data_IF_524708202406
#
_entry.id   IF_524708202406
#
_cell.length_a   1.000
_cell.length_b   1.000
_cell.length_c   1.000
_cell.angle_alpha   90.00
_cell.angle_beta   90.00
_cell.angle_gamma   90.00
#
_symmetry.space_group_name_H-M   'P 1'
#
loop_
_entity.id
_entity.type
_entity.pdbx_description
1 polymer ?
#
# COMPACT_ATOMS: atom_id res chain seq x y z
N UNK A 1 23.04 14.51 60.11
CA UNK A 1 21.99 14.48 59.07
C UNK A 1 21.22 13.80 58.82
N UNK A 2 19.90 13.73 58.86
CA UNK A 2 19.07 12.38 58.83
C UNK A 2 18.00 12.57 57.22
N UNK A 3 18.29 12.04 56.34
CA UNK A 3 17.61 12.62 54.94
C UNK A 3 15.82 12.08 55.58
N UNK A 4 15.04 13.01 55.64
CA UNK A 4 13.29 12.93 55.53
C UNK A 4 12.74 11.79 54.62
N UNK A 5 12.09 10.80 55.12
CA UNK A 5 11.74 9.77 54.89
C UNK A 5 10.83 10.12 53.27
N UNK A 6 10.44 11.27 53.53
CA UNK A 6 9.48 11.55 52.17
C UNK A 6 10.30 11.78 50.49
N UNK A 7 11.47 11.86 51.26
CA UNK A 7 12.37 11.78 49.97
C UNK A 7 12.48 10.70 49.16
N UNK A 8 12.37 9.46 50.02
CA UNK A 8 12.44 8.16 49.64
C UNK A 8 11.09 8.01 48.60
N UNK A 9 10.46 8.22 49.07
CA UNK A 9 8.65 7.78 48.72
C UNK A 9 8.56 8.35 47.18
N UNK A 10 9.49 9.30 46.70
CA UNK A 10 9.33 10.38 45.07
C UNK A 10 10.01 8.95 44.15
N UNK A 11 11.05 8.20 45.03
CA UNK A 11 12.00 7.48 44.04
C UNK A 11 11.28 6.52 43.67
N UNK A 12 10.09 5.58 44.34
CA UNK A 12 9.48 4.89 43.96
C UNK A 12 8.16 4.72 42.49
N UNK A 13 8.02 6.40 42.42
CA UNK A 13 6.55 6.42 41.46
C UNK A 13 7.35 6.58 39.53
N UNK A 14 8.72 6.50 39.16
CA UNK A 14 8.73 6.12 37.83
C UNK A 14 9.13 5.15 37.74
N UNK A 15 8.82 4.09 37.59
CA UNK A 15 8.39 3.05 36.86
C UNK A 15 7.54 3.23 36.08
N UNK A 16 7.92 4.49 34.82
CA UNK A 16 7.09 4.46 33.53
C UNK A 16 7.06 2.35 33.29
N UNK A 17 5.87 1.87 33.54
CA UNK A 17 5.21 0.74 32.80
C UNK A 17 5.43 0.86 31.79
N UNK A 18 6.95 0.96 30.77
CA UNK A 18 6.83 1.00 29.35
C UNK A 18 5.66 -0.31 29.02
N UNK A 19 4.42 0.29 28.66
CA UNK A 19 3.21 -0.89 28.55
C UNK A 19 3.87 -1.15 27.23
N UNK A 20 4.27 -2.47 26.67
CA UNK A 20 4.79 -3.11 25.68
C UNK A 20 3.93 -2.78 24.44
N UNK A 21 3.97 -2.04 23.71
CA UNK A 21 2.69 -1.50 23.02
C UNK A 21 2.28 -2.89 21.65
N UNK A 22 1.30 -3.52 22.61
CA UNK A 22 0.95 -4.56 21.94
C UNK A 22 0.78 -4.31 20.42
N UNK A 23 1.56 -5.09 19.50
CA UNK A 23 1.36 -4.90 17.80
C UNK A 23 -0.21 -4.44 17.63
N UNK A 24 -0.55 -3.24 16.99
CA UNK A 24 -2.48 -2.69 16.45
C UNK A 24 -2.34 -3.32 15.19
N UNK A 25 -3.10 -4.07 15.43
CA UNK A 25 -4.25 -5.20 14.41
C UNK A 25 -5.20 -4.27 13.65
N UNK A 26 -5.45 -3.35 12.70
CA UNK A 26 -6.70 -3.04 12.44
C UNK A 26 -7.45 -4.17 11.91
N UNK A 27 -8.81 -4.53 12.78
CA UNK A 27 -9.59 -4.80 12.32
C UNK A 27 -10.61 -3.96 11.86
N UNK A 28 -11.94 -4.26 10.96
CA UNK A 28 -13.00 -3.40 10.73
C UNK A 28 -13.88 -2.10 11.32
N UNK A 29 -13.53 -2.78 12.52
CA UNK A 29 -13.83 -1.31 13.52
C UNK A 29 -13.07 -0.33 13.83
N UNK A 30 -11.66 -1.31 13.94
CA UNK A 30 -11.05 0.52 13.77
C UNK A 30 -10.55 1.01 12.89
N UNK A 31 -11.13 0.85 11.14
CA UNK A 31 -11.17 1.73 10.07
C UNK A 31 -11.90 2.38 9.79
N UNK A 32 -13.16 2.40 10.60
CA UNK A 32 -14.09 2.76 10.56
C UNK A 32 -14.60 4.60 9.91
N UNK A 33 -12.99 5.21 10.82
CA UNK A 33 -12.96 6.49 10.05
C UNK A 33 -12.21 6.60 8.47
N UNK A 34 -11.47 5.44 8.00
CA UNK A 34 -10.99 5.63 6.96
C UNK A 34 -11.44 4.82 5.45
N UNK A 35 -12.31 4.06 6.09
CA UNK A 35 -13.68 3.54 5.31
C UNK A 35 -14.67 4.26 4.87
N UNK A 36 -15.40 3.92 3.81
CA UNK A 36 -16.89 4.77 3.55
C UNK A 36 -17.82 3.28 3.67
N UNK A 37 -17.19 1.83 3.76
CA UNK A 37 -18.13 0.40 4.05
C UNK A 37 -19.04 0.73 5.31
N UNK A 38 -19.91 0.07 4.96
CA UNK A 38 -20.65 -0.33 6.37
C UNK A 38 -20.74 -1.61 6.65
N UNK A 39 -19.71 -2.72 5.98
CA UNK A 39 -19.29 -3.83 6.33
C UNK A 39 -18.18 -4.39 6.00
N UNK A 40 -17.40 -5.28 7.28
CA UNK A 40 -16.24 -5.87 6.37
C UNK A 40 -16.43 -7.09 5.34
N UNK A 41 -15.52 -6.51 3.95
CA UNK A 41 -15.92 -7.95 2.90
C UNK A 41 -14.70 -8.52 2.92
N UNK A 42 -13.54 -8.62 4.05
CA UNK A 42 -12.20 -9.55 4.12
C UNK A 42 -12.24 -11.30 3.98
N UNK A 43 -11.74 -11.67 3.77
CA UNK A 43 -11.91 -13.10 4.02
C UNK A 43 -11.88 -13.71 5.11
N UNK A 44 -13.06 -14.58 5.92
CA UNK A 44 -12.78 -14.51 7.23
C UNK A 44 -11.86 -15.63 7.64
N UNK A 45 -11.61 -15.95 8.74
CA UNK A 45 -10.72 -16.64 9.57
C UNK A 45 -11.83 -18.25 9.38
N UNK A 46 -10.80 -19.14 8.95
CA UNK A 46 -11.45 -20.40 9.49
C UNK A 46 -9.94 -21.27 10.01
N UNK A 47 -10.30 -22.57 10.58
CA UNK A 47 -9.54 -23.02 11.19
C UNK A 47 -7.90 -23.78 10.40
N UNK A 48 -7.89 -23.55 9.20
CA UNK A 48 -6.69 -23.91 8.42
C UNK A 48 -6.12 -22.38 8.23
N UNK A 49 -6.33 -21.12 8.40
CA UNK A 49 -6.28 -19.47 8.37
C UNK A 49 -5.84 -18.95 9.80
N UNK A 50 -6.39 -19.59 10.46
CA UNK A 50 -6.45 -18.97 11.87
C UNK A 50 -5.07 -18.22 12.51
N UNK A 51 -3.66 -18.51 11.78
CA UNK A 51 -2.82 -17.71 12.06
C UNK A 51 -2.05 -16.53 10.87
N UNK A 52 -3.27 -16.14 10.49
CA UNK A 52 -3.22 -15.70 9.14
C UNK A 52 -3.29 -14.05 9.81
N UNK A 53 -2.56 -13.20 9.54
CA UNK A 53 -2.73 -11.78 9.40
C UNK A 53 -3.66 -10.86 8.87
N UNK A 54 -2.97 -11.05 7.09
CA UNK A 54 -3.38 -10.07 6.04
C UNK A 54 -4.66 -11.02 5.80
N UNK A 55 -5.55 -10.44 5.53
CA UNK A 55 -7.23 -11.18 4.67
C UNK A 55 -7.45 -9.97 3.71
N UNK A 56 -7.95 -10.81 2.70
CA UNK A 56 -8.14 -10.32 1.26
C UNK A 56 -9.39 -10.01 1.31
N UNK A 57 -9.71 -9.65 0.20
CA UNK A 57 -11.15 -9.61 -0.04
C UNK A 57 -11.81 -10.75 -0.49
N UNK A 58 -13.23 -10.49 0.13
CA UNK A 58 -13.58 -12.34 -1.05
C UNK A 58 -13.83 -12.41 -2.08
N UNK A 59 -13.83 -11.04 -2.88
CA UNK A 59 -13.96 -10.86 -4.68
C UNK A 59 -12.64 -10.96 -5.33
N UNK A 60 -12.16 -10.73 -4.60
CA UNK A 60 -10.25 -10.68 -5.24
C UNK A 60 -9.11 -10.25 -4.55
N UNK A 61 -7.93 -11.32 -4.87
CA UNK A 61 -6.86 -11.34 -3.98
C UNK A 61 -6.09 -9.97 -3.59
N UNK A 62 -6.44 -9.06 -4.52
CA UNK A 62 -5.32 -7.99 -4.55
C UNK A 62 -6.34 -6.38 -3.60
N UNK A 63 -7.17 -6.77 -3.14
CA UNK A 63 -8.10 -6.12 -2.71
C UNK A 63 -7.83 -6.46 -1.39
N UNK A 64 -8.06 -5.04 -0.09
CA UNK A 64 -8.24 -5.38 1.62
C UNK A 64 -9.93 -5.13 1.40
N UNK A 65 -10.78 -6.27 1.76
CA UNK A 65 -11.97 -6.22 2.17
C UNK A 65 -12.94 -4.96 2.99
N UNK A 66 -11.71 -4.43 3.68
CA UNK A 66 -12.05 -3.39 5.07
C UNK A 66 -12.16 -2.14 3.96
N UNK A 67 -11.82 -1.75 2.63
CA UNK A 67 -11.74 -0.52 2.17
C UNK A 67 -12.10 -0.83 0.98
N UNK A 68 -12.40 -2.10 -0.11
CA UNK A 68 -13.17 -2.23 -1.20
C UNK A 68 -14.39 -3.43 -0.77
N UNK A 69 -15.55 -3.17 -1.49
CA UNK A 69 -16.73 -3.84 -1.72
C UNK A 69 -16.75 -4.47 -3.40
N UNK A 70 -16.04 -3.87 -4.36
CA UNK A 70 -15.54 -4.62 -5.43
C UNK A 70 -14.32 -4.20 -6.05
N UNK A 71 -14.46 -5.00 -6.89
CA UNK A 71 -12.81 -4.72 -7.98
C UNK A 71 -13.12 -3.78 -8.97
N UNK A 72 -11.95 -2.87 -9.13
CA UNK A 72 -11.71 -1.17 -10.30
C UNK A 72 -12.71 -1.95 -11.46
N UNK A 73 -12.94 -1.12 -12.19
CA UNK A 73 -12.66 -1.53 -13.49
C UNK A 73 -11.06 -1.34 -14.36
N UNK A 74 -10.70 -2.24 -15.16
CA UNK A 74 -9.57 -2.77 -15.70
C UNK A 74 -9.01 -1.50 -16.81
N UNK A 75 -9.69 -0.21 -16.95
CA UNK A 75 -9.43 0.64 -17.42
C UNK A 75 -9.36 1.96 -16.86
N UNK A 76 -8.80 1.87 -15.67
CA UNK A 76 -8.75 2.78 -14.68
C UNK A 76 -7.89 2.15 -13.78
N UNK A 77 -8.09 0.76 -13.10
CA UNK A 77 -6.86 0.35 -12.41
C UNK A 77 -5.61 0.50 -12.63
N UNK A 78 -4.66 1.13 -13.61
CA UNK A 78 -3.60 1.33 -13.93
C UNK A 78 -3.24 2.64 -13.21
N UNK A 79 -4.25 3.38 -13.17
CA UNK A 79 -4.22 4.77 -12.70
C UNK A 79 -3.60 4.74 -11.46
N UNK A 80 -4.72 4.14 -10.83
CA UNK A 80 -5.05 3.87 -9.17
C UNK A 80 -3.51 3.31 -8.45
N UNK A 81 -3.04 2.08 -9.48
CA UNK A 81 -0.97 1.52 -9.28
C UNK A 81 -0.53 2.41 -9.59
N UNK A 82 -0.55 3.36 -10.41
CA UNK A 82 0.56 4.50 -10.51
C UNK A 82 0.83 5.04 -9.38
N UNK A 83 -0.47 6.12 -8.80
CA UNK A 83 -0.87 6.60 -7.61
C UNK A 83 -0.23 5.80 -6.31
N UNK A 84 -0.57 4.31 -6.17
CA UNK A 84 -0.28 4.00 -5.41
C UNK A 84 1.23 3.47 -5.53
N UNK A 85 1.81 3.39 -6.72
CA UNK A 85 3.67 3.18 -6.29
C UNK A 85 4.16 4.44 -6.23
N UNK A 86 3.68 5.35 -6.69
CA UNK A 86 4.26 6.85 -6.15
C UNK A 86 4.22 7.54 -4.98
N UNK A 87 2.98 7.09 -4.22
CA UNK A 87 2.86 7.42 -2.86
C UNK A 87 3.88 6.46 -1.92
N UNK A 88 3.99 5.11 -2.78
CA UNK A 88 4.48 4.40 -1.17
C UNK A 88 6.34 5.08 -1.91
N UNK A 89 6.54 5.24 -2.67
CA UNK A 89 7.85 5.33 -3.42
C UNK A 89 8.74 6.38 -2.56
N UNK A 90 8.10 7.60 -2.70
CA UNK A 90 8.07 8.91 -1.90
C UNK A 90 7.99 8.97 -0.82
N UNK A 91 6.81 7.85 -0.20
CA UNK A 91 6.41 7.50 1.81
C UNK A 91 8.23 6.67 2.04
N UNK A 92 8.53 5.72 1.60
CA UNK A 92 9.58 4.90 1.63
C UNK A 92 11.11 6.37 1.55
N UNK A 93 11.58 6.81 0.31
CA UNK A 93 12.25 8.17 0.68
C UNK A 93 12.35 8.77 1.55
N UNK A 94 11.01 9.67 2.07
CA UNK A 94 10.93 10.42 2.83
C UNK A 94 11.64 9.69 4.50
N UNK A 95 11.01 8.59 4.61
CA UNK A 95 11.00 7.61 5.96
C UNK A 95 12.65 7.58 5.61
N UNK A 96 13.41 7.21 4.88
CA UNK A 96 14.51 6.79 4.67
C UNK A 96 14.92 5.09 4.44
N UNK A 97 13.83 4.38 3.99
CA UNK A 97 13.84 3.44 3.77
C UNK A 97 14.17 2.86 2.23
N UNK A 98 15.10 2.02 2.24
CA UNK A 98 15.34 1.23 0.28
C UNK A 98 14.32 0.44 0.81
N UNK A 99 14.01 0.15 -0.66
CA UNK A 99 13.10 -1.16 -1.16
C UNK A 99 13.00 -1.34 -2.83
N UNK A 100 12.99 -2.72 -3.05
CA UNK A 100 13.42 -2.85 -4.21
C UNK A 100 11.76 -3.49 -5.11
N UNK A 101 11.71 -3.01 -6.27
CA UNK A 101 10.59 -3.40 -6.95
C UNK A 101 10.87 -5.11 -7.19
N UNK A 102 9.73 -5.86 -7.19
CA UNK A 102 9.90 -7.26 -7.37
C UNK A 102 8.75 -7.75 -8.39
N UNK A 103 8.87 -9.10 -9.15
CA UNK A 103 8.17 -9.69 -9.44
C UNK A 103 7.22 -9.17 -11.23
N UNK A 104 6.15 -9.15 -11.13
CA UNK A 104 5.93 -8.37 -12.60
C UNK A 104 5.97 -6.96 -12.62
N UNK A 105 5.85 -6.17 -11.66
CA UNK A 105 6.58 -4.42 -11.44
C UNK A 105 8.06 -4.64 -11.93
N UNK A 106 9.30 -5.25 -11.65
CA UNK A 106 10.32 -5.34 -11.83
C UNK A 106 10.32 -5.67 -13.66
N UNK A 107 9.29 -6.72 -13.80
CA UNK A 107 9.87 -6.71 -15.09
C UNK A 107 9.18 -5.73 -16.72
N UNK A 108 7.82 -5.24 -16.08
CA UNK A 108 7.11 -3.70 -16.54
C UNK A 108 8.13 -2.55 -16.08
N UNK A 109 8.91 -3.03 -15.50
CA UNK A 109 10.18 -1.42 -15.31
C UNK A 109 11.25 -1.72 -16.26
N UNK A 110 11.77 -2.99 -16.39
CA UNK A 110 12.54 -3.77 -17.51
C UNK A 110 12.55 -3.14 -18.80
N UNK A 111 11.55 -3.50 -19.24
CA UNK A 111 10.73 -3.02 -20.28
C UNK A 111 10.71 -1.60 -21.37
N UNK A 112 9.85 -1.18 -20.38
CA UNK A 112 9.56 0.11 -20.75
C UNK A 112 9.39 0.96 -19.48
N UNK A 113 9.69 1.02 -18.38
CA UNK A 113 9.93 1.76 -17.62
C UNK A 113 8.15 2.06 -16.28
N UNK A 114 7.06 1.03 -17.18
CA UNK A 114 5.77 1.00 -16.80
C UNK A 114 5.45 0.37 -16.12
N UNK A 115 4.12 0.33 -15.29
CA UNK A 115 3.53 -0.56 -15.05
C UNK A 115 3.05 -1.73 -16.19
N UNK A 116 2.79 -2.92 -16.43
CA UNK A 116 2.58 -3.96 -17.32
C UNK A 116 0.84 -3.78 -17.53
N UNK A 117 0.24 -3.18 -18.69
CA UNK A 117 -1.23 -3.39 -18.94
C UNK A 117 -2.33 -3.78 -18.66
N UNK A 118 -1.48 -5.27 -18.01
CA UNK A 118 -2.92 -6.55 -17.53
C UNK A 118 -2.37 -6.10 -15.75
N UNK A 119 -1.41 -5.91 -15.77
CA UNK A 119 -1.10 -6.00 -13.63
C UNK A 119 -2.08 -5.39 -13.22
N UNK A 120 -2.34 -6.27 -11.78
CA UNK A 120 -3.36 -5.70 -11.15
C UNK A 120 -2.63 -6.26 -10.14
N UNK A 121 -1.87 -5.86 -9.34
CA UNK A 121 -0.70 -5.72 -8.19
C UNK A 121 0.51 -5.24 -7.81
N UNK A 122 0.86 -4.21 -7.37
CA UNK A 122 2.73 -3.62 -7.05
C UNK A 122 3.16 -4.91 -5.70
N UNK A 123 4.15 -5.55 -5.66
CA UNK A 123 5.37 -6.25 -4.81
C UNK A 123 6.25 -5.36 -4.57
N UNK A 124 7.23 -5.39 -3.78
CA UNK A 124 7.90 -4.58 -3.18
C UNK A 124 8.69 -5.44 -2.19
N UNK A 125 10.11 -5.61 -1.81
CA UNK A 125 10.52 -6.20 -1.09
C UNK A 125 12.06 -4.99 -0.33
N UNK A 126 11.77 -5.23 0.95
CA UNK A 126 12.58 -4.29 2.04
C UNK A 126 13.86 -5.58 2.89
N UNK A 127 14.81 -4.43 3.51
CA UNK A 127 15.76 -5.36 4.23
C UNK A 127 14.86 -5.68 5.61
N UNK A 128 15.78 -6.45 6.45
CA UNK A 128 14.99 -6.45 8.11
C UNK A 128 15.17 -5.65 8.95
N UNK A 129 16.23 -4.41 8.67
CA UNK A 129 15.91 -3.20 9.32
C UNK A 129 15.51 -2.39 9.10
N UNK A 130 14.56 -2.04 7.91
CA UNK A 130 13.97 -0.78 7.29
C UNK A 130 12.67 -1.83 7.59
N UNK A 131 12.29 -3.31 7.86
CA UNK A 131 10.79 -3.10 7.94
C UNK A 131 10.47 -3.46 9.51
N UNK A 132 11.33 -4.08 10.20
CA UNK A 132 11.63 -3.31 12.04
C UNK A 132 11.37 -1.65 12.46
N UNK A 133 12.37 -1.09 11.34
CA UNK A 133 11.84 0.45 11.32
C UNK A 133 10.26 0.60 11.01
N UNK A 134 9.72 0.20 10.38
CA UNK A 134 8.49 0.52 9.91
C UNK A 134 7.95 -0.47 10.89
N UNK A 135 7.79 -1.63 11.82
CA UNK A 135 6.95 -2.10 12.75
C UNK A 135 7.03 -1.48 13.68
N UNK A 136 8.04 -0.94 14.16
CA UNK A 136 8.89 -0.29 15.72
C UNK A 136 7.77 1.43 15.43
N UNK A 137 7.90 2.08 14.77
CA UNK A 137 7.54 3.60 14.25
C UNK A 137 6.61 4.13 13.62
N UNK A 138 5.90 3.00 12.69
CA UNK A 138 5.10 3.50 11.50
C UNK A 138 4.07 2.57 11.06
N UNK A 139 3.98 1.74 12.23
CA UNK A 139 2.79 0.38 12.19
C UNK A 139 1.36 1.10 12.24
N UNK A 140 0.83 1.34 11.31
CA UNK A 140 -0.70 1.93 11.39
C UNK A 140 -0.96 3.35 11.38
N UNK A 141 0.28 3.94 10.43
CA UNK A 141 0.40 5.24 10.05
C UNK A 141 -0.09 5.55 8.56
N UNK A 142 -1.43 6.89 8.98
CA UNK A 142 -2.20 7.32 7.12
C UNK A 142 -1.32 8.40 6.89
N UNK A 143 -0.61 8.16 6.10
CA UNK A 143 -0.17 9.13 4.76
C UNK A 143 -1.15 9.75 4.04
N UNK A 144 -1.10 11.17 4.07
CA UNK A 144 -2.22 11.88 2.90
C UNK A 144 -1.71 12.34 1.67
N UNK A 145 -2.00 12.82 0.86
CA UNK A 145 -1.26 13.19 -0.88
C UNK A 145 -2.37 14.23 -1.35
N UNK A 146 -1.48 14.84 -1.90
CA UNK A 146 -2.72 15.87 -2.25
C UNK A 146 -2.09 15.99 -3.84
N UNK A 147 -2.73 17.24 -4.58
CA UNK A 147 -2.67 17.02 -6.02
C UNK A 147 -1.23 17.50 -6.75
N UNK A 148 -1.04 18.54 -5.20
CA UNK A 148 0.65 18.85 -5.82
C UNK A 148 1.29 17.86 -5.56
N UNK A 149 1.35 16.93 -4.63
CA UNK A 149 2.05 15.77 -3.99
C UNK A 149 2.25 14.67 -5.62
N UNK A 150 1.21 14.32 -6.04
CA UNK A 150 1.29 13.55 -7.07
C UNK A 150 1.30 14.75 -8.69
N UNK A 151 1.70 16.05 -8.47
CA UNK A 151 2.76 16.28 -10.20
C UNK A 151 1.18 16.96 -9.93
N UNK A 152 0.18 16.92 -9.94
CA UNK A 152 -1.23 17.10 -11.15
C UNK A 152 -1.27 18.55 -11.31
N UNK A 153 -0.39 19.83 -10.29
CA UNK A 153 -0.60 20.87 -10.32
C UNK A 153 0.94 21.46 -11.38
N UNK A 154 1.67 20.68 -11.61
CA UNK A 154 2.86 21.15 -12.51
C UNK A 154 2.10 21.32 -14.06
N UNK A 155 3.25 22.24 -14.87
CA UNK A 155 2.42 22.51 -16.09
C UNK A 155 2.30 21.29 -16.87
N UNK A 156 1.69 20.53 -17.94
CA UNK A 156 1.61 19.75 -18.52
C UNK A 156 2.57 19.95 -19.54
N UNK A 157 3.84 19.49 -19.18
CA UNK A 157 5.04 19.13 -20.08
C UNK A 157 4.34 17.78 -20.95
N UNK A 158 4.06 18.29 -22.26
CA UNK A 158 3.86 17.31 -23.45
C UNK A 158 4.94 16.73 -23.39
N UNK A 159 5.20 15.80 -22.35
CA UNK A 159 6.64 14.73 -22.81
C UNK A 159 5.57 13.73 -23.97
N UNK A 160 6.75 14.07 -24.84
CA UNK A 160 6.52 13.57 -26.34
C UNK A 160 6.07 11.97 -26.33
N UNK A 161 5.96 11.23 -25.87
CA UNK A 161 4.84 10.18 -26.57
C UNK A 161 5.69 10.36 -28.38
N UNK A 162 6.81 9.93 -27.83
CA UNK A 162 7.72 9.60 -29.07
C UNK A 162 6.54 8.50 -29.97
N UNK A 163 5.65 8.32 -30.68
CA UNK A 163 5.26 7.49 -31.43
C UNK A 163 6.32 6.14 -31.79
N UNK A 164 6.59 5.41 -31.58
CA UNK A 164 6.93 4.37 -32.10
C UNK A 164 6.57 4.75 -33.34
N UNK A 165 6.97 4.78 -34.59
CA UNK A 165 6.44 5.06 -36.02
C UNK A 165 6.17 3.51 -36.22
N UNK A 166 5.16 2.88 -35.73
CA UNK A 166 4.83 2.14 -35.96
C UNK A 166 3.74 2.12 -36.97
N UNK A 167 4.45 1.83 -38.78
CA UNK A 167 4.03 1.76 -40.19
C UNK A 167 2.17 1.44 -40.03
N UNK A 168 1.30 2.33 -39.97
CA UNK A 168 -0.12 2.32 -40.02
C UNK A 168 -0.74 1.21 -40.45
N UNK A 169 -1.14 0.17 -39.62
CA UNK A 169 -2.09 -0.83 -40.05
C UNK A 169 -3.54 -0.41 -40.42
N UNK A 170 -3.64 0.07 -41.36
CA UNK A 170 -5.15 0.67 -41.80
C UNK A 170 -6.11 -0.42 -41.16
N UNK A 171 -7.16 -0.52 -40.25
CA UNK A 171 -8.06 -0.75 -39.72
C UNK A 171 -8.49 -0.58 -38.32
N UNK A 172 -8.36 0.61 -37.80
CA UNK A 172 -8.78 0.95 -36.61
C UNK A 172 -10.35 1.08 -36.62
N UNK A 173 -11.70 0.46 -36.26
CA UNK A 173 -12.62 1.04 -36.93
C UNK A 173 -13.41 2.14 -35.47
N UNK A 174 -14.92 2.46 -36.05
CA UNK A 174 -14.71 3.83 -35.23
C UNK A 174 -15.25 3.58 -33.68
N UNK A 175 -16.02 2.33 -33.61
CA UNK A 175 -15.77 1.64 -31.95
C UNK A 175 -14.84 1.64 -31.27
N UNK A 176 -13.94 1.18 -31.43
CA UNK A 176 -12.33 1.49 -31.04
C UNK A 176 -12.24 3.07 -30.69
N UNK A 177 -12.30 4.00 -31.20
CA UNK A 177 -11.75 5.15 -31.41
C UNK A 177 -12.75 5.79 -30.39
N UNK A 178 -14.09 5.24 -30.14
CA UNK A 178 -15.10 5.91 -29.30
C UNK A 178 -14.69 4.91 -27.75
N UNK A 179 -14.56 3.85 -27.67
CA UNK A 179 -13.52 3.80 -26.48
C UNK A 179 -12.70 4.01 -25.99
N UNK A 180 -11.77 4.33 -26.82
CA UNK A 180 -10.28 4.78 -26.18
C UNK A 180 -10.54 6.36 -25.93
N UNK A 181 -11.36 7.31 -26.51
CA UNK A 181 -12.44 8.82 -26.08
C UNK A 181 -12.60 8.23 -24.87
N UNK A 182 -13.80 7.51 -24.62
CA UNK A 182 -14.16 7.13 -23.07
C UNK A 182 -13.38 7.13 -21.83
N UNK A 183 -12.32 5.95 -22.49
CA UNK A 183 -11.71 5.77 -20.88
C UNK A 183 -10.59 6.82 -20.89
N UNK A 184 -10.34 7.66 -22.10
CA UNK A 184 -9.51 9.33 -21.48
C UNK A 184 -10.38 10.38 -20.63
N UNK A 185 -11.33 10.67 -20.92
CA UNK A 185 -12.62 11.10 -19.90
C UNK A 185 -12.47 10.40 -18.55
N UNK A 186 -12.65 9.03 -18.51
CA UNK A 186 -12.83 8.60 -17.07
C UNK A 186 -11.56 9.07 -16.49
N UNK A 187 -10.22 8.97 -17.13
CA UNK A 187 -9.30 9.08 -16.45
C UNK A 187 -9.20 10.03 -15.89
N UNK A 188 -9.65 11.41 -17.25
CA UNK A 188 -9.84 12.89 -16.87
C UNK A 188 -10.38 13.04 -15.53
N UNK A 189 -11.63 12.50 -15.58
CA UNK A 189 -12.55 12.58 -14.21
C UNK A 189 -12.14 12.09 -12.84
N UNK A 190 -11.17 10.94 -12.68
CA UNK A 190 -10.78 10.66 -11.74
C UNK A 190 -9.52 11.47 -11.09
N UNK A 191 -8.32 11.97 -12.17
CA UNK A 191 -7.73 12.97 -12.09
C UNK A 191 -8.19 14.12 -11.30
N UNK A 192 -8.82 14.44 -11.53
CA UNK A 192 -9.57 15.74 -11.05
C UNK A 192 -10.58 15.55 -9.63
N UNK A 193 -11.09 14.19 -9.53
CA UNK A 193 -11.61 13.88 -8.23
C UNK A 193 -10.43 13.80 -6.79
N UNK A 194 -8.82 13.20 -7.55
CA UNK A 194 -8.07 12.73 -6.63
C UNK A 194 -7.65 14.43 -6.54
N UNK A 195 -7.59 15.41 -7.38
CA UNK A 195 -6.73 16.90 -7.56
C UNK A 195 -7.50 17.32 -6.50
N UNK A 196 -8.56 17.27 -6.20
CA UNK A 196 -9.64 18.24 -5.11
C UNK A 196 -9.66 17.10 -4.22
N UNK A 197 -9.76 15.83 -3.70
CA UNK A 197 -10.02 15.23 -2.12
C UNK A 197 -8.62 14.67 -1.48
N UNK A 198 -7.59 14.95 -2.44
CA UNK A 198 -6.35 13.54 -1.84
C UNK A 198 -7.06 12.30 -2.09
N UNK A 199 -5.77 11.67 -1.50
CA UNK A 199 -5.62 9.92 -1.29
C UNK A 199 -5.07 9.69 0.20
N UNK A 200 -5.54 8.80 0.77
CA UNK A 200 -4.75 8.25 2.25
C UNK A 200 -4.55 6.95 1.33
N UNK A 201 -3.18 6.63 2.65
CA UNK A 201 -2.70 5.78 2.37
C UNK A 201 -2.06 4.90 4.00
N UNK A 202 -2.76 4.14 4.55
CA UNK A 202 -2.78 3.22 5.59
C UNK A 202 -1.40 2.13 5.22
N UNK A 203 -0.20 2.68 5.93
CA UNK A 203 0.74 1.55 6.08
C UNK A 203 0.19 0.71 7.53
N UNK A 204 0.16 -0.86 7.25
CA UNK A 204 0.06 -1.71 7.74
C UNK A 204 0.88 -2.77 7.71
N UNK A 205 1.90 -3.15 9.12
CA UNK A 205 3.15 -4.23 9.50
C UNK A 205 2.47 -5.15 10.27
N UNK A 206 2.58 -6.69 9.83
CA UNK A 206 1.88 -8.07 10.22
C UNK A 206 3.17 -8.01 11.27
N UNK A 207 2.32 -8.08 12.24
CA UNK A 207 3.66 -8.29 13.98
C UNK A 207 4.30 -9.86 13.80
N UNK A 208 4.64 -10.49 12.67
CA UNK A 208 5.19 -11.71 12.31
C UNK A 208 7.04 -11.36 11.95
N UNK A 209 6.29 -10.22 11.01
CA UNK A 209 7.69 -10.15 10.42
C UNK A 209 9.25 -10.14 11.14
N UNK A 210 9.50 -10.58 12.14
CA UNK A 210 10.56 -10.89 12.51
C UNK A 210 10.39 -12.48 12.30
N UNK A 211 9.84 -13.39 12.23
CA UNK A 211 9.67 -14.64 11.78
C UNK A 211 10.43 -14.89 10.69
N UNK A 212 11.77 -15.60 10.73
CA UNK A 212 12.43 -15.84 9.51
C UNK A 212 12.77 -17.45 9.63
N UNK A 213 11.47 -17.65 9.79
CA UNK A 213 11.12 -19.64 9.09
C UNK A 213 10.65 -19.79 8.06
N UNK A 214 11.17 -20.63 7.09
CA UNK A 214 10.71 -20.79 5.80
C UNK A 214 9.32 -21.86 5.78
N UNK A 215 8.91 -22.53 7.14
CA UNK A 215 7.34 -23.52 7.40
C UNK A 215 6.33 -22.13 7.73
N UNK A 216 6.34 -21.16 8.34
CA UNK A 216 5.15 -20.01 7.91
C UNK A 216 4.85 -19.52 6.64
N UNK A 217 3.39 -20.67 6.10
CA UNK A 217 3.25 -20.27 4.52
C UNK A 217 1.68 -19.22 4.24
N UNK A 218 1.32 -18.70 6.10
CA UNK A 218 0.20 -17.89 6.29
C UNK A 218 0.69 -16.16 6.36
N UNK A 219 2.06 -16.36 6.73
CA UNK A 219 2.61 -14.60 7.05
C UNK A 219 3.59 -14.70 6.19
N UNK A 220 3.64 -14.77 5.05
CA UNK A 220 4.84 -14.39 3.95
C UNK A 220 4.95 -12.81 3.88
N UNK A 221 3.89 -12.41 3.62
CA UNK A 221 4.01 -10.68 3.50
C UNK A 221 3.56 -10.12 5.10
N UNK A 222 4.99 -9.13 4.76
CA UNK A 222 5.55 -8.63 6.39
C UNK A 222 4.72 -7.08 6.47
N UNK A 223 4.33 -6.47 5.62
CA UNK A 223 3.38 -4.94 5.82
C UNK A 223 2.53 -5.31 4.14
N UNK A 224 1.86 -4.00 4.39
CA UNK A 224 0.65 -3.58 3.17
C UNK A 224 0.43 -2.07 2.88
N UNK A 225 0.93 -1.49 2.31
CA UNK A 225 0.60 0.10 1.81
C UNK A 225 -0.69 -0.11 0.93
N UNK A 226 -1.72 0.44 1.44
CA UNK A 226 -3.15 -0.06 1.17
C UNK A 226 -3.83 1.49 1.02
N UNK A 227 -4.68 1.93 -0.36
CA UNK A 227 -5.34 2.64 -0.55
C UNK A 227 -6.75 2.81 0.04
N UNK A 228 -6.95 3.73 1.20
CA UNK A 228 -8.23 3.33 1.54
C UNK A 228 -9.28 3.71 0.87
N UNK A 229 -9.27 4.38 -0.42
CA UNK A 229 -10.26 4.80 -1.01
C UNK A 229 -10.82 3.84 -1.70
N UNK A 230 -9.66 3.09 -2.01
CA UNK A 230 -9.78 1.25 -3.18
C UNK A 230 -10.06 0.15 -2.99
N UNK A 231 -9.32 -0.26 -1.36
CA UNK A 231 -8.50 -1.31 -1.08
C UNK A 231 -7.44 -1.75 -1.74
N UNK A 232 -7.10 -1.51 -2.86
CA UNK A 232 -5.79 -1.84 -3.56
C UNK A 232 -4.75 -1.22 -2.53
N UNK A 233 -3.58 -2.61 -2.96
CA UNK A 233 -2.85 -2.52 -2.04
C UNK A 233 -1.28 -2.96 -2.44
N UNK A 234 -0.30 -2.52 -1.76
CA UNK A 234 1.22 -3.08 -2.66
C UNK A 234 1.60 -4.23 -1.24
N UNK A 235 2.00 -5.22 -1.61
CA UNK A 235 2.62 -6.24 -0.66
C UNK A 235 4.30 -6.09 -0.67
N UNK A 236 4.30 -6.01 0.45
CA UNK A 236 5.92 -6.17 0.98
C UNK A 236 6.47 -7.16 1.97
N UNK A 237 7.24 -7.71 1.15
CA UNK A 237 8.04 -8.98 1.87
C UNK A 237 9.32 -8.38 2.55
N UNK A 238 9.90 -9.22 3.36
CA UNK A 238 11.44 -8.71 4.43
C UNK A 238 11.92 -10.25 3.62
N UNK A 239 13.20 -8.93 3.16
CA UNK A 239 14.66 -10.26 2.72
C UNK A 239 15.38 -10.51 3.83
N UNK A 240 15.21 -11.97 4.39
CA UNK A 240 15.93 -12.46 5.69
C UNK A 240 17.37 -13.05 5.60
N UNK A 241 17.87 -12.67 5.90
CA UNK A 241 19.47 -13.70 6.41
C UNK A 241 18.81 -15.20 6.18
N UNK A 242 19.18 -16.34 5.62
CA UNK A 242 19.12 -17.43 5.67
C UNK A 242 18.94 -18.01 7.23
N UNK A 243 18.31 -19.02 7.91
CA UNK A 243 18.43 -19.63 9.36
C UNK A 243 19.80 -20.01 8.99
N UNK A 244 20.40 -20.22 10.23
CA UNK A 244 21.26 -21.39 10.31
C UNK A 244 21.10 -22.77 10.46
#
# INVERSE_FOLDING_TARGET
MKLPIELLLLSFASLASSASLQPRNANFAAVLGLTSLSTDHSTPDDDALSDKFFHEATFDGHYDGRFAEAKLPDDTRAFHLQLLLKSYVDTMDRIGIRTWIMHGCLLGWWWNGKIMPWDNDLDFMLDERSTRELGNWWNMTVHHYTAKDFGFLDPIVEEEEKAVQVEPLQHTTTAAKAKDEGIAIRKQFLREEVAKKGKKYLLEVNPNYINTSTNDRHNVIDARWIDTATGLYIDITTLHTSPP
#
